data_IF_235174983756
#
_entry.id   IF_235174983756
#
_cell.length_a   1.000
_cell.length_b   1.000
_cell.length_c   1.000
_cell.angle_alpha   90.00
_cell.angle_beta   90.00
_cell.angle_gamma   90.00
#
_symmetry.space_group_name_H-M   'P 1'
#
loop_
_entity.id
_entity.type
_entity.pdbx_description
1 polymer ?
#
# COMPACT_ATOMS: atom_id res chain seq x y z
N UNK A 1 -23.50 22.49 -26.69
CA UNK A 1 -21.90 22.74 -27.19
C UNK A 1 -21.09 21.45 -26.99
N UNK A 2 -21.11 20.95 -25.61
CA UNK A 2 -20.67 19.02 -25.77
C UNK A 2 -20.83 18.18 -26.55
N UNK A 3 -22.43 17.98 -27.11
CA UNK A 3 -22.76 17.39 -27.59
C UNK A 3 -22.39 17.68 -29.11
N UNK A 4 -21.99 19.00 -29.62
CA UNK A 4 -21.66 19.09 -30.50
C UNK A 4 -20.17 18.75 -31.08
N UNK A 5 -19.04 18.43 -30.12
CA UNK A 5 -17.90 18.25 -30.01
C UNK A 5 -17.48 16.66 -29.89
N UNK A 6 -18.66 15.94 -29.74
CA UNK A 6 -18.57 14.62 -29.52
C UNK A 6 -18.01 13.70 -28.28
N UNK A 7 -18.61 14.98 -27.19
CA UNK A 7 -18.25 14.21 -25.79
C UNK A 7 -18.98 13.46 -24.97
N UNK A 8 -20.31 13.53 -25.86
CA UNK A 8 -21.20 13.54 -25.03
C UNK A 8 -22.33 12.54 -26.09
N UNK A 9 -22.45 11.35 -26.07
CA UNK A 9 -23.18 10.56 -26.73
C UNK A 9 -24.74 10.77 -26.46
N UNK A 10 -25.49 11.34 -25.06
CA UNK A 10 -26.50 10.67 -24.70
C UNK A 10 -27.11 11.50 -23.39
N UNK A 11 -27.66 12.71 -23.30
CA UNK A 11 -28.23 13.37 -22.04
C UNK A 11 -28.80 12.31 -21.02
N UNK A 12 -28.05 12.36 -19.38
CA UNK A 12 -28.44 11.74 -18.55
C UNK A 12 -28.08 10.58 -18.23
N UNK A 13 -27.02 9.67 -19.38
CA UNK A 13 -26.68 8.47 -19.25
C UNK A 13 -25.34 8.34 -18.36
N UNK A 14 -24.53 9.49 -18.50
CA UNK A 14 -23.16 9.58 -18.28
C UNK A 14 -22.93 8.56 -16.76
N UNK A 15 -23.40 9.14 -16.15
CA UNK A 15 -23.82 8.26 -14.46
C UNK A 15 -23.91 7.49 -14.33
N UNK A 16 -25.13 6.39 -14.88
CA UNK A 16 -25.23 5.23 -14.81
C UNK A 16 -24.15 4.47 -15.89
N UNK A 17 -23.60 4.87 -16.77
CA UNK A 17 -22.22 4.54 -17.42
C UNK A 17 -21.14 4.46 -16.48
N UNK A 18 -21.22 5.58 -16.17
CA UNK A 18 -19.72 5.68 -15.37
C UNK A 18 -19.90 4.15 -14.42
N UNK A 19 -20.99 4.30 -13.23
CA UNK A 19 -21.35 2.99 -12.26
C UNK A 19 -21.04 1.56 -13.07
N UNK A 20 -21.81 1.80 -13.69
CA UNK A 20 -21.43 0.23 -14.77
C UNK A 20 -19.71 -0.29 -14.95
N UNK A 21 -19.34 0.38 -15.45
CA UNK A 21 -17.98 0.11 -16.28
C UNK A 21 -17.09 0.24 -14.78
N UNK A 22 -17.06 1.00 -13.70
CA UNK A 22 -16.56 0.52 -12.44
C UNK A 22 -16.40 -0.76 -11.66
N UNK A 23 -18.02 -1.48 -12.29
CA UNK A 23 -18.60 -2.15 -11.05
C UNK A 23 -17.84 -3.59 -11.72
N UNK A 24 -18.04 -3.61 -13.78
CA UNK A 24 -17.64 -4.12 -14.41
C UNK A 24 -15.69 -4.36 -14.46
N UNK A 25 -15.20 -3.31 -14.05
CA UNK A 25 -13.38 -3.52 -14.05
C UNK A 25 -13.02 -3.50 -12.74
N UNK A 26 -14.15 -3.74 -12.11
CA UNK A 26 -13.96 -4.35 -9.93
C UNK A 26 -13.56 -3.33 -9.14
N UNK A 27 -13.43 -2.47 -9.63
CA UNK A 27 -12.85 -0.83 -8.69
C UNK A 27 -13.76 -0.23 -8.22
N UNK A 28 -13.97 0.20 -6.75
CA UNK A 28 -14.56 0.91 -6.37
C UNK A 28 -15.51 1.82 -6.83
N UNK A 29 -16.45 2.08 -6.64
CA UNK A 29 -18.11 3.31 -7.46
C UNK A 29 -17.48 4.38 -6.85
N UNK A 30 -17.52 5.65 -7.89
CA UNK A 30 -17.59 6.82 -7.85
C UNK A 30 -18.34 7.47 -6.81
N UNK A 31 -17.57 8.11 -5.57
CA UNK A 31 -18.68 8.77 -5.00
C UNK A 31 -19.23 10.24 -5.93
N UNK A 32 -20.60 10.66 -5.90
CA UNK A 32 -21.00 12.13 -6.49
C UNK A 32 -21.33 12.60 -5.05
N UNK A 33 -20.85 13.92 -5.19
CA UNK A 33 -21.11 14.62 -4.13
C UNK A 33 -21.49 16.25 -4.79
N UNK A 34 -22.43 16.67 -4.11
CA UNK A 34 -23.00 18.27 -5.07
C UNK A 34 -23.01 18.46 -3.55
N UNK A 35 -22.10 20.21 -3.58
CA UNK A 35 -22.01 20.95 -2.40
C UNK A 35 -22.20 22.35 -2.81
N UNK A 36 -21.08 23.06 -3.19
CA UNK A 36 -20.92 24.23 -3.61
C UNK A 36 -20.75 23.69 -5.30
N UNK A 37 -19.90 22.88 -5.75
CA UNK A 37 -19.68 22.43 -6.90
C UNK A 37 -19.58 20.80 -7.33
N UNK A 38 -20.05 20.50 -8.48
CA UNK A 38 -20.58 19.05 -8.69
C UNK A 38 -19.33 17.97 -8.75
N UNK A 39 -18.88 17.03 -7.54
CA UNK A 39 -17.61 16.66 -7.64
C UNK A 39 -17.92 14.94 -7.29
N UNK A 40 -16.99 14.49 -8.66
CA UNK A 40 -17.13 13.02 -8.40
C UNK A 40 -15.75 12.51 -7.87
N UNK A 41 -15.50 11.91 -7.18
CA UNK A 41 -14.30 11.23 -6.71
C UNK A 41 -14.22 9.27 -6.90
N UNK A 42 -13.58 9.78 -7.29
CA UNK A 42 -13.07 7.54 -7.69
C UNK A 42 -11.64 7.19 -7.15
N UNK A 43 -11.98 6.71 -6.50
CA UNK A 43 -10.67 5.92 -5.19
C UNK A 43 -10.55 4.98 -6.24
N UNK A 44 -8.73 5.45 -6.62
CA UNK A 44 -7.78 4.86 -7.13
C UNK A 44 -7.76 3.32 -6.33
N UNK A 45 -7.89 2.49 -7.13
CA UNK A 45 -7.80 1.23 -6.60
C UNK A 45 -6.46 0.63 -6.15
N UNK A 46 -6.46 -0.07 -5.08
CA UNK A 46 -5.40 0.41 -4.26
C UNK A 46 -4.40 -1.14 -5.10
N UNK A 47 -3.49 -0.68 -5.78
CA UNK A 47 -2.54 -1.26 -5.94
C UNK A 47 -2.01 -2.43 -5.16
N UNK A 48 -3.00 -3.30 -5.14
CA UNK A 48 -2.33 -4.41 -3.96
C UNK A 48 -1.11 -4.81 -3.63
N UNK A 49 -0.17 -4.57 -3.44
CA UNK A 49 0.69 -4.55 -2.29
C UNK A 49 -0.33 -4.63 -1.13
N UNK A 50 -1.19 -5.34 -0.96
CA UNK A 50 -2.08 -5.92 0.36
C UNK A 50 -1.04 -5.64 1.71
N UNK A 51 -1.08 -4.65 2.53
CA UNK A 51 -0.94 -4.51 3.88
C UNK A 51 -1.14 -3.15 4.25
N UNK A 52 -1.50 -2.98 5.35
CA UNK A 52 -1.12 -1.65 6.28
C UNK A 52 -1.66 -0.42 6.27
N UNK A 53 -2.73 -0.25 7.44
CA UNK A 53 -3.39 0.93 7.67
C UNK A 53 -2.47 1.94 8.80
N UNK A 54 -1.86 2.43 7.82
CA UNK A 54 -0.19 3.54 8.06
C UNK A 54 0.14 4.92 7.01
N UNK A 55 -0.77 5.01 5.86
CA UNK A 55 -0.16 5.36 5.01
C UNK A 55 0.52 6.98 5.16
N UNK A 56 0.13 7.72 5.96
CA UNK A 56 0.79 8.80 6.09
C UNK A 56 1.47 9.39 6.83
N UNK A 57 2.18 8.30 7.56
CA UNK A 57 2.87 8.92 8.76
C UNK A 57 4.07 8.05 8.23
N UNK A 58 4.50 6.99 7.43
CA UNK A 58 5.39 6.17 6.62
C UNK A 58 5.57 6.99 5.71
N UNK A 59 4.75 7.46 5.40
CA UNK A 59 5.23 8.45 3.81
C UNK A 59 6.34 9.49 4.07
N UNK A 60 5.96 10.16 4.71
CA UNK A 60 6.84 11.71 5.88
C UNK A 60 8.41 11.01 6.29
N UNK A 61 8.55 9.56 6.82
CA UNK A 61 9.82 9.35 6.80
C UNK A 61 10.34 8.25 5.80
N UNK A 62 9.55 7.83 4.71
CA UNK A 62 10.47 6.88 3.69
C UNK A 62 10.47 7.60 1.94
N UNK A 63 9.98 8.90 1.63
CA UNK A 63 10.20 9.28 0.69
C UNK A 63 9.77 8.19 -0.59
N UNK A 64 8.86 8.67 -1.81
CA UNK A 64 8.28 7.98 -2.75
C UNK A 64 9.28 6.62 -2.99
N UNK A 65 10.53 6.79 -3.69
CA UNK A 65 11.04 5.24 -4.19
C UNK A 65 11.33 4.37 -2.43
N UNK A 66 11.23 4.68 -1.55
CA UNK A 66 11.66 4.12 -0.49
C UNK A 66 10.39 3.17 0.35
N UNK A 67 9.82 3.50 -0.34
CA UNK A 67 8.11 2.29 -0.02
C UNK A 67 8.08 1.01 -0.38
N UNK A 68 8.23 1.62 -2.10
CA UNK A 68 7.91 0.49 -2.46
C UNK A 68 9.28 -1.04 -2.27
N UNK A 69 10.73 -0.45 -1.71
CA UNK A 69 11.48 -1.32 -1.29
C UNK A 69 11.25 -1.69 -0.25
N UNK A 70 10.89 -0.63 0.96
CA UNK A 70 10.52 -1.37 2.04
C UNK A 70 9.51 -2.59 2.14
N UNK A 71 8.59 -1.98 1.18
CA UNK A 71 7.34 -3.22 1.71
C UNK A 71 7.75 -4.54 0.87
N UNK A 72 8.29 -4.46 -0.26
CA UNK A 72 9.02 -5.70 -1.30
C UNK A 72 9.91 -6.43 -0.11
N UNK A 73 10.76 -5.90 0.86
CA UNK A 73 11.28 -6.84 1.70
C UNK A 73 10.62 -7.08 2.90
N UNK A 74 9.83 -6.56 3.20
CA UNK A 74 8.65 -6.93 4.75
C UNK A 74 7.80 -8.07 3.75
N UNK A 75 7.62 -8.17 2.59
CA UNK A 75 6.89 -9.83 1.75
C UNK A 75 8.01 -10.32 1.79
N UNK A 76 8.84 -9.80 1.73
CA UNK A 76 10.01 -11.13 1.27
C UNK A 76 10.35 -12.06 2.44
N UNK A 77 10.27 -11.18 3.67
CA UNK A 77 10.69 -11.00 4.57
C UNK A 77 9.69 -12.41 5.39
N UNK A 78 8.21 -12.45 5.36
CA UNK A 78 7.13 -13.13 5.25
C UNK A 78 6.80 -13.79 4.77
N UNK A 79 7.58 -14.36 3.72
CA UNK A 79 7.86 -15.26 2.99
C UNK A 79 8.82 -16.66 3.60
N UNK A 80 10.03 -16.06 3.84
CA UNK A 80 10.93 -16.71 4.74
C UNK A 80 11.85 -15.13 5.50
N UNK A 81 11.75 -16.14 6.38
CA UNK A 81 12.31 -15.22 7.87
C UNK A 81 13.83 -15.71 7.48
N UNK A 82 14.28 -16.46 7.18
CA UNK A 82 15.57 -16.65 7.05
C UNK A 82 16.00 -16.12 6.36
N UNK A 83 15.57 -15.30 5.19
CA UNK A 83 16.12 -14.82 4.28
C UNK A 83 17.35 -14.07 4.14
N UNK A 84 18.10 -13.69 3.45
CA UNK A 84 19.70 -13.17 3.26
C UNK A 84 19.46 -12.12 2.90
N UNK A 85 20.45 -10.94 3.12
CA UNK A 85 20.28 -9.98 2.29
C UNK A 85 20.17 -9.97 1.05
N UNK A 86 20.99 -10.52 0.48
CA UNK A 86 21.50 -10.98 -0.98
C UNK A 86 20.06 -11.96 -1.72
N UNK A 87 19.59 -12.88 -1.57
CA UNK A 87 18.25 -13.26 -2.22
C UNK A 87 17.37 -12.62 -2.31
N UNK A 88 17.11 -11.19 -1.05
CA UNK A 88 15.90 -9.98 -1.07
C UNK A 88 16.70 -8.85 -1.90
N UNK A 89 17.86 -8.84 -2.41
CA UNK A 89 18.48 -8.17 -3.31
C UNK A 89 17.94 -8.48 -5.21
N UNK A 90 18.33 -10.00 -4.74
CA UNK A 90 18.03 -10.34 -6.45
C UNK A 90 16.53 -10.08 -6.71
N UNK A 91 15.51 -10.86 -5.61
CA UNK A 91 14.41 -10.83 -5.87
C UNK A 91 13.53 -9.49 -5.67
N UNK A 92 14.18 -8.41 -5.15
CA UNK A 92 13.63 -6.78 -5.76
C UNK A 92 14.13 -6.01 -6.62
N UNK A 93 15.25 -6.93 -7.23
CA UNK A 93 16.71 -6.09 -8.20
C UNK A 93 16.95 -4.55 -7.78
N UNK A 94 17.60 -4.70 -6.53
CA UNK A 94 17.89 -3.72 -6.14
C UNK A 94 18.93 -3.96 -5.28
N UNK A 95 20.36 -2.95 -5.46
CA UNK A 95 21.70 -3.78 -4.96
C UNK A 95 21.47 -3.95 -3.32
N UNK A 96 22.61 -4.64 -2.94
CA UNK A 96 22.80 -5.32 -1.49
C UNK A 96 22.80 -4.32 -0.72
N UNK A 97 24.00 -3.47 -0.97
CA UNK A 97 23.65 -2.09 0.07
C UNK A 97 22.68 -1.25 0.02
N UNK A 98 21.87 -1.06 -0.88
CA UNK A 98 20.39 -0.24 -0.91
C UNK A 98 19.60 -1.59 0.33
N UNK A 99 19.32 -2.61 -0.14
CA UNK A 99 18.69 -3.40 1.23
C UNK A 99 19.14 -3.42 2.33
N UNK A 100 20.27 -3.58 1.99
CA UNK A 100 20.77 -3.40 4.12
C UNK A 100 20.31 -2.01 4.22
N UNK A 101 20.59 -0.52 3.78
CA UNK A 101 20.11 0.53 4.53
C UNK A 101 18.58 0.14 4.65
N UNK A 102 18.00 -0.10 3.80
CA UNK A 102 16.29 0.20 3.97
C UNK A 102 16.38 -1.43 5.49
N UNK A 103 17.02 -2.57 5.37
CA UNK A 103 16.68 -2.73 6.70
C UNK A 103 16.97 -2.30 8.14
N UNK A 104 18.32 -1.88 8.13
CA UNK A 104 18.72 -0.57 9.31
C UNK A 104 17.99 0.25 9.14
N UNK A 105 17.12 0.73 8.32
CA UNK A 105 16.04 1.34 8.76
C UNK A 105 14.32 1.09 8.86
N UNK A 106 14.68 -0.03 8.64
CA UNK A 106 13.60 -0.94 9.56
C UNK A 106 13.17 -1.33 10.82
N UNK A 107 14.63 -1.32 10.90
CA UNK A 107 15.45 -1.95 12.43
C UNK A 107 14.84 -0.68 13.29
N UNK A 108 15.60 0.23 13.21
CA UNK A 108 15.71 1.50 13.89
C UNK A 108 14.19 2.08 13.77
N UNK A 109 13.20 2.35 13.36
CA UNK A 109 12.25 2.69 13.37
C UNK A 109 11.04 1.11 13.80
N UNK A 110 12.13 0.04 14.72
CA UNK A 110 11.15 -0.91 15.34
C UNK A 110 9.95 -1.48 14.54
N UNK A 111 10.48 -1.78 12.83
CA UNK A 111 9.37 -2.77 12.14
C UNK A 111 9.79 -4.03 12.49
N UNK A 112 11.12 -4.44 12.48
CA UNK A 112 11.99 -5.36 12.08
C UNK A 112 12.76 -5.73 13.23
N UNK A 113 13.15 -6.76 13.87
CA UNK A 113 13.97 -7.70 15.05
C UNK A 113 14.85 -8.38 14.20
N UNK A 114 16.16 -8.78 14.81
CA UNK A 114 16.83 -10.11 14.65
C UNK A 114 16.46 -11.07 15.72
N UNK A 115 15.84 -12.29 15.95
CA UNK A 115 15.49 -12.88 16.87
C UNK A 115 16.53 -14.01 16.74
N UNK A 116 17.19 -14.41 17.74
CA UNK A 116 18.14 -15.44 18.22
C UNK A 116 19.80 -15.50 17.53
N UNK A 117 20.19 -16.45 17.54
CA UNK A 117 22.25 -16.66 17.29
C UNK A 117 22.51 -15.01 16.42
N UNK A 118 23.50 -14.82 16.55
CA UNK A 118 23.97 -14.53 15.27
C UNK A 118 24.10 -14.63 14.06
N UNK A 119 24.80 -15.99 13.98
CA UNK A 119 24.55 -16.95 12.68
C UNK A 119 23.23 -17.67 12.42
N UNK A 120 22.37 -17.84 13.01
CA UNK A 120 21.45 -19.02 12.96
C UNK A 120 20.05 -17.81 13.00
N UNK A 121 20.00 -16.76 13.89
CA UNK A 121 18.93 -15.84 13.97
C UNK A 121 18.00 -15.71 12.39
N UNK A 122 16.48 -15.55 12.88
CA UNK A 122 15.52 -15.49 11.67
C UNK A 122 14.95 -13.75 11.98
N UNK A 123 14.36 -13.09 10.71
CA UNK A 123 13.95 -12.06 10.99
C UNK A 123 12.42 -11.79 11.49
N UNK A 124 12.33 -11.21 12.66
CA UNK A 124 10.87 -11.36 13.21
C UNK A 124 10.14 -9.81 12.72
N UNK A 125 9.36 -9.93 12.01
CA UNK A 125 8.36 -8.60 11.69
C UNK A 125 7.49 -8.44 13.04
N UNK A 126 7.90 -6.95 13.93
CA UNK A 126 7.43 -6.26 14.90
C UNK A 126 5.95 -5.53 13.73
N UNK A 127 4.89 -6.37 14.21
CA UNK A 127 3.63 -5.29 13.85
C UNK A 127 3.62 -4.79 15.34
N UNK A 128 3.35 -3.33 14.94
CA UNK A 128 2.72 -2.73 16.44
C UNK A 128 1.10 -2.83 16.44
N UNK A 129 0.54 -4.60 16.43
CA UNK A 129 -0.61 -3.88 16.67
C UNK A 129 -1.09 -3.15 17.76
N UNK A 130 -1.45 -1.91 18.21
CA UNK A 130 -1.74 -1.11 18.88
C UNK A 130 -3.27 -2.29 19.32
N UNK A 131 -3.19 -2.95 20.30
CA UNK A 131 -4.58 -3.78 21.21
C UNK A 131 -5.39 -1.64 21.04
N UNK A 132 -5.92 -1.87 20.20
CA UNK A 132 -7.37 -1.20 20.30
C UNK A 132 -8.59 -1.67 20.51
N UNK A 133 -7.93 -1.97 22.39
CA UNK A 133 -9.37 -1.91 23.02
C UNK A 133 -10.37 -2.79 22.59
N UNK A 134 -10.64 -4.32 23.04
CA UNK A 134 -11.77 -4.91 23.37
C UNK A 134 -12.38 -4.63 24.39
N UNK A 135 -12.25 -3.72 25.55
CA UNK A 135 -12.79 -3.44 26.41
C UNK A 135 -14.49 -2.61 26.28
N UNK A 136 -15.03 -2.81 25.83
CA UNK A 136 -16.47 -2.51 26.09
C UNK A 136 -17.44 -3.73 25.69
N UNK A 137 -17.39 -4.55 26.91
CA UNK A 137 -18.76 -5.61 26.57
C UNK A 137 -19.65 -5.31 28.05
N UNK A 138 -20.68 -4.48 28.64
CA UNK A 138 -21.43 -4.57 29.09
C UNK A 138 -22.48 -3.80 28.51
#
# INVERSE_FOLDING_TARGET
MFARMDKVERMGTGISRMRAITKAAGVPEPKFTSNLFFTITFKRPKFSVKNISGSEEVRRKFGEGSEISSEKILKCISKDKYISSKKISEAIGISPRAVEKQIAKLKSLGYLKRIGSPKAGYWGIVTNRTKKNDKNIF
#
